data_IF_186812285126
#
_entry.id   IF_186812285126
#
_cell.length_a   1.000
_cell.length_b   1.000
_cell.length_c   1.000
_cell.angle_alpha   90.00
_cell.angle_beta   90.00
_cell.angle_gamma   90.00
#
_symmetry.space_group_name_H-M   'P 1'
#
loop_
_entity.id
_entity.type
_entity.pdbx_description
1 polymer ?
#
# COMPACT_ATOMS: atom_id res chain seq x y z
N UNK A 1 -19.39 -26.17 9.40
CA UNK A 1 -17.86 -25.19 8.90
C UNK A 1 -18.41 -24.55 7.79
N UNK A 2 -19.12 -23.37 7.97
CA UNK A 2 -19.27 -22.36 6.71
C UNK A 2 -17.61 -22.07 6.12
N UNK A 3 -18.16 -22.19 5.21
CA UNK A 3 -16.55 -21.57 4.08
C UNK A 3 -15.98 -20.04 4.59
N UNK A 4 -15.28 -19.75 4.53
CA UNK A 4 -14.49 -18.39 5.19
C UNK A 4 -15.10 -17.33 3.97
N UNK A 5 -15.28 -17.59 2.53
CA UNK A 5 -15.87 -17.03 1.90
C UNK A 5 -17.45 -16.43 1.73
N UNK A 6 -18.53 -17.39 2.45
CA UNK A 6 -19.75 -16.73 3.09
C UNK A 6 -19.85 -15.93 4.51
N UNK A 7 -19.15 -15.79 5.25
CA UNK A 7 -18.49 -15.28 6.40
C UNK A 7 -18.75 -13.41 5.99
N UNK A 8 -19.57 -12.55 6.77
CA UNK A 8 -19.69 -11.69 6.28
C UNK A 8 -18.29 -10.70 6.44
N UNK A 9 -17.95 -11.05 8.08
CA UNK A 9 -16.61 -10.05 8.15
C UNK A 9 -15.59 -11.25 9.18
N UNK A 10 -14.56 -10.77 9.80
CA UNK A 10 -14.16 -11.34 10.38
C UNK A 10 -13.18 -9.92 11.58
N UNK A 11 -13.51 -10.52 13.04
CA UNK A 11 -12.79 -9.46 13.53
C UNK A 11 -11.01 -9.82 13.50
N UNK A 12 -10.68 -8.99 13.70
CA UNK A 12 -8.92 -9.63 13.23
C UNK A 12 -8.37 -7.91 14.07
N UNK A 13 -7.28 -7.84 14.50
CA UNK A 13 -6.27 -6.91 15.07
C UNK A 13 -5.51 -6.20 14.03
N UNK A 14 -5.79 -4.53 14.20
CA UNK A 14 -4.94 -4.04 13.55
C UNK A 14 -4.65 -2.82 14.54
N UNK A 15 -3.35 -3.23 14.24
CA UNK A 15 -1.98 -2.06 15.02
C UNK A 15 -2.59 -0.76 14.59
N UNK A 16 -2.53 0.31 15.04
CA UNK A 16 -2.47 1.85 14.62
C UNK A 16 -1.28 2.80 15.92
N UNK A 17 -0.68 3.52 14.84
CA UNK A 17 -0.31 4.98 15.57
C UNK A 17 -0.99 5.41 16.89
N UNK A 18 -0.29 5.82 17.92
CA UNK A 18 -1.23 6.76 18.67
C UNK A 18 -0.76 8.28 18.43
N UNK A 19 -1.82 9.00 18.10
CA UNK A 19 -1.43 10.35 17.87
C UNK A 19 -1.19 11.20 19.13
N UNK A 20 -0.04 11.75 19.15
CA UNK A 20 0.35 12.81 20.21
C UNK A 20 0.28 14.36 19.61
N UNK A 21 0.32 14.33 18.12
CA UNK A 21 0.02 15.79 17.68
C UNK A 21 1.25 15.97 17.11
N UNK A 22 2.42 14.99 17.01
CA UNK A 22 3.41 15.71 16.06
C UNK A 22 3.96 13.96 14.98
N UNK A 23 4.74 14.19 14.02
CA UNK A 23 5.44 13.36 13.97
C UNK A 23 6.50 12.25 14.19
N UNK A 24 6.41 11.19 13.62
CA UNK A 24 7.09 10.66 13.73
C UNK A 24 8.40 10.61 13.51
N UNK A 25 9.63 10.62 14.42
CA UNK A 25 11.20 10.25 13.58
C UNK A 25 12.20 9.59 13.64
N UNK A 26 12.52 8.79 12.86
CA UNK A 26 13.73 7.85 12.70
C UNK A 26 15.26 8.01 12.28
N UNK A 27 16.25 8.38 12.97
CA UNK A 27 16.75 8.16 11.85
C UNK A 27 18.08 6.76 11.71
N UNK A 28 18.10 6.70 10.18
CA UNK A 28 18.31 5.40 9.88
C UNK A 28 19.98 5.91 9.18
N UNK A 29 20.79 4.78 9.51
CA UNK A 29 22.42 4.67 9.34
C UNK A 29 23.18 6.26 9.75
N UNK A 30 22.20 7.03 10.30
CA UNK A 30 23.06 8.54 11.12
C UNK A 30 22.99 8.14 12.92
N UNK A 31 23.95 8.08 13.42
CA UNK A 31 23.89 7.10 15.20
C UNK A 31 24.20 8.58 15.74
N UNK A 32 25.05 9.72 15.04
CA UNK A 32 25.07 10.81 15.71
C UNK A 32 23.84 11.46 16.20
N UNK A 33 22.86 11.17 15.23
CA UNK A 33 21.28 11.69 15.53
C UNK A 33 20.67 11.20 15.88
N UNK A 34 20.51 9.50 16.50
CA UNK A 34 19.99 8.65 17.17
C UNK A 34 19.01 9.63 17.95
N UNK A 35 19.86 10.30 18.90
CA UNK A 35 19.08 11.00 20.62
C UNK A 35 18.44 11.89 19.94
N UNK A 36 18.09 12.49 18.81
CA UNK A 36 17.40 13.56 18.38
C UNK A 36 15.38 12.76 17.60
N UNK A 37 15.93 10.77 17.94
CA UNK A 37 14.70 10.00 17.41
C UNK A 37 13.51 10.70 18.10
N UNK A 38 12.32 10.34 17.91
CA UNK A 38 10.73 10.83 18.19
C UNK A 38 10.10 9.31 17.59
N UNK A 39 10.16 8.19 18.32
CA UNK A 39 9.51 6.95 17.93
C UNK A 39 8.04 7.22 18.11
N UNK A 40 7.09 6.47 17.04
CA UNK A 40 6.19 6.65 17.51
C UNK A 40 5.68 5.68 18.12
N UNK A 41 4.84 5.84 19.25
CA UNK A 41 3.94 4.68 20.10
C UNK A 41 2.47 3.72 19.25
N UNK A 42 2.12 2.39 19.17
CA UNK A 42 1.27 2.05 18.26
C UNK A 42 0.87 1.13 19.48
N UNK A 43 -0.68 1.22 18.95
CA UNK A 43 -2.19 0.10 20.25
C UNK A 43 -2.43 -0.52 19.05
N UNK A 44 -2.72 -1.94 19.52
CA UNK A 44 -3.73 -2.76 18.84
C UNK A 44 -5.42 -2.57 19.15
N UNK A 45 -6.07 -2.87 17.86
CA UNK A 45 -7.63 -2.17 18.04
C UNK A 45 -8.03 -3.37 17.31
N UNK A 46 -8.96 -4.35 18.23
CA UNK A 46 -9.90 -5.34 17.59
C UNK A 46 -11.06 -4.68 16.25
N UNK A 47 -10.43 -4.90 15.35
CA UNK A 47 -11.02 -3.78 14.24
C UNK A 47 -12.10 -5.42 13.64
N UNK A 48 -13.22 -4.95 13.14
CA UNK A 48 -13.94 -5.86 12.29
C UNK A 48 -13.60 -5.41 10.96
N UNK A 49 -13.40 -6.52 10.18
CA UNK A 49 -12.74 -6.35 8.55
C UNK A 49 -13.57 -6.53 7.61
N UNK A 50 -14.70 -6.05 7.15
CA UNK A 50 -15.85 -6.77 6.37
C UNK A 50 -15.22 -7.76 5.16
N UNK A 51 -16.17 -8.49 4.41
CA UNK A 51 -15.66 -9.73 3.14
C UNK A 51 -16.24 -8.56 1.80
N UNK A 52 -14.94 -8.28 1.32
CA UNK A 52 -14.94 -7.35 -0.04
C UNK A 52 -15.87 -7.68 -1.29
N UNK A 53 -16.05 -9.21 -0.89
CA UNK A 53 -16.38 -10.06 -2.00
C UNK A 53 -17.65 -10.21 -1.65
N UNK A 54 -19.40 -9.56 -0.82
CA UNK A 54 -20.11 -9.55 -0.81
C UNK A 54 -20.38 -8.24 -0.57
N UNK A 55 -19.92 -7.14 -1.37
CA UNK A 55 -20.14 -6.00 -1.64
C UNK A 55 -20.80 -6.09 -2.59
N UNK A 56 -22.36 -5.48 -2.63
CA UNK A 56 -23.23 -5.11 -3.81
C UNK A 56 -22.30 -4.78 -5.18
N UNK A 57 -21.90 -3.59 -4.85
CA UNK A 57 -21.02 -2.89 -5.89
C UNK A 57 -19.87 -2.88 -5.50
N UNK A 58 -18.81 -3.67 -6.93
CA UNK A 58 -17.69 -3.65 -6.86
C UNK A 58 -16.82 -2.46 -6.17
N UNK A 59 -15.59 -2.30 -5.34
CA UNK A 59 -15.09 -1.20 -5.09
C UNK A 59 -14.26 -0.98 -6.32
N UNK A 60 -14.16 0.58 -6.46
CA UNK A 60 -13.44 0.85 -7.46
C UNK A 60 -12.41 2.50 -6.87
N UNK A 61 -11.15 2.35 -7.72
CA UNK A 61 -9.69 3.07 -7.55
C UNK A 61 -10.55 4.56 -6.93
N UNK A 62 -11.14 5.03 -7.93
CA UNK A 62 -11.91 6.84 -7.49
C UNK A 62 -13.01 7.00 -5.62
N UNK A 63 -13.61 6.05 -5.86
CA UNK A 63 -14.41 5.60 -4.83
C UNK A 63 -14.00 4.94 -3.25
N UNK A 64 -13.10 3.95 -3.48
CA UNK A 64 -12.70 3.24 -2.16
C UNK A 64 -11.47 3.06 -2.10
N UNK A 65 -10.77 3.69 -3.37
CA UNK A 65 -9.24 3.65 -3.06
C UNK A 65 -8.49 2.83 -3.62
N UNK A 66 -9.35 1.38 -3.93
CA UNK A 66 -8.86 0.12 -4.27
C UNK A 66 -10.08 -0.71 -5.09
N UNK A 67 -9.11 -1.86 -6.10
CA UNK A 67 -10.16 -2.80 -6.65
C UNK A 67 -9.53 -4.12 -7.06
N UNK A 68 -10.51 -5.37 -7.09
CA UNK A 68 -9.87 -6.24 -7.08
C UNK A 68 -10.48 -6.74 -8.62
N UNK A 69 -9.30 -7.44 -8.85
CA UNK A 69 -9.39 -7.78 -10.75
C UNK A 69 -9.03 -8.94 -10.60
N UNK A 70 -9.85 -10.20 -11.47
CA UNK A 70 -9.06 -11.46 -11.85
C UNK A 70 -8.05 -11.24 -13.14
N UNK A 71 -7.19 -11.00 -12.66
CA UNK A 71 -6.05 -10.81 -13.74
C UNK A 71 -4.29 -11.74 -13.70
N UNK A 72 -4.55 -13.40 -14.50
CA UNK A 72 -3.22 -13.72 -14.43
C UNK A 72 -2.84 -13.09 -15.04
N UNK A 73 -1.16 -13.63 -13.85
CA UNK A 73 0.02 -13.34 -14.88
C UNK A 73 1.01 -14.05 -15.13
N UNK A 74 1.72 -13.87 -16.03
CA UNK A 74 2.40 -14.73 -17.02
C UNK A 74 3.74 -15.29 -16.01
N UNK A 75 4.29 -14.07 -15.10
CA UNK A 75 5.28 -14.87 -13.90
C UNK A 75 4.94 -16.07 -13.48
N UNK A 76 6.09 -16.97 -13.67
CA UNK A 76 5.84 -18.12 -13.18
C UNK A 76 6.71 -18.68 -12.16
N UNK A 77 7.76 -17.74 -11.74
CA UNK A 77 8.80 -17.78 -10.23
C UNK A 77 8.68 -15.94 -9.93
N UNK A 78 8.16 -15.66 -9.01
CA UNK A 78 8.24 -14.12 -8.39
C UNK A 78 9.49 -13.95 -7.31
N UNK A 79 10.07 -15.14 -7.37
CA UNK A 79 11.73 -15.13 -6.09
C UNK A 79 12.15 -14.66 -7.70
N UNK A 80 12.49 -14.66 -8.74
CA UNK A 80 13.27 -14.35 -9.66
C UNK A 80 12.80 -12.97 -10.32
N UNK A 81 13.79 -12.01 -9.83
CA UNK A 81 13.95 -10.51 -9.89
C UNK A 81 13.88 -10.00 -11.50
N UNK A 82 14.57 -11.14 -12.56
CA UNK A 82 14.58 -10.47 -13.44
C UNK A 82 13.02 -10.87 -14.06
N UNK A 83 12.41 -12.03 -14.33
CA UNK A 83 11.22 -12.43 -14.65
C UNK A 83 10.58 -11.18 -14.28
N UNK A 84 10.53 -11.00 -12.95
CA UNK A 84 9.38 -9.81 -12.37
C UNK A 84 10.01 -8.63 -13.12
N UNK A 85 10.79 -8.16 -13.41
CA UNK A 85 11.06 -6.94 -14.21
C UNK A 85 10.94 -7.10 -15.80
N UNK A 86 10.99 -8.11 -16.21
CA UNK A 86 10.80 -8.03 -17.58
C UNK A 86 9.72 -8.79 -17.86
N UNK A 87 8.76 -9.27 -17.32
CA UNK A 87 7.65 -9.46 -17.51
C UNK A 87 6.16 -8.85 -16.80
N UNK A 88 6.39 -8.89 -15.25
CA UNK A 88 5.31 -8.48 -14.54
C UNK A 88 5.48 -6.69 -14.39
N UNK A 89 6.00 -6.20 -14.71
CA UNK A 89 6.66 -4.92 -14.44
C UNK A 89 5.45 -4.29 -16.29
N UNK A 90 5.88 -5.06 -17.23
CA UNK A 90 4.83 -4.33 -18.25
C UNK A 90 3.34 -4.79 -18.28
N UNK A 91 2.66 -6.31 -17.52
CA UNK A 91 2.19 -6.49 -17.21
C UNK A 91 1.04 -5.71 -16.26
N UNK A 92 1.53 -5.40 -15.26
CA UNK A 92 1.26 -4.47 -14.15
C UNK A 92 0.94 -2.83 -15.27
N UNK A 93 1.96 -2.44 -16.33
CA UNK A 93 1.72 -0.94 -16.29
C UNK A 93 0.44 -1.26 -17.38
N UNK A 94 0.28 -1.77 -18.09
CA UNK A 94 -0.64 -1.79 -18.91
C UNK A 94 -1.85 -2.21 -18.24
N UNK A 95 -1.99 -3.06 -17.42
CA UNK A 95 -3.33 -3.25 -15.96
C UNK A 95 -3.67 -1.56 -15.51
N UNK A 96 -2.31 -1.04 -15.02
CA UNK A 96 -2.68 0.29 -14.35
C UNK A 96 -3.01 1.31 -15.01
N UNK A 97 -2.25 1.42 -16.04
CA UNK A 97 -2.75 1.88 -17.21
C UNK A 97 -4.79 2.10 -18.09
N UNK A 98 -4.67 0.87 -17.85
CA UNK A 98 -6.44 -0.04 -18.17
C UNK A 98 -7.65 0.85 -17.16
N UNK A 99 -7.20 0.42 -16.15
CA UNK A 99 -8.17 0.65 -14.75
C UNK A 99 -7.96 2.10 -14.01
N UNK A 100 -7.21 3.16 -14.56
CA UNK A 100 -6.80 4.51 -14.19
C UNK A 100 -6.65 5.87 -15.28
N UNK A 101 -6.85 4.67 -16.32
CA UNK A 101 -7.02 5.92 -17.22
C UNK A 101 -5.79 6.75 -18.15
N UNK A 102 -4.23 6.18 -16.82
CA UNK A 102 -3.27 6.96 -17.09
C UNK A 102 -2.83 6.83 -18.38
N UNK A 103 -2.29 8.11 -18.73
CA UNK A 103 -1.48 8.26 -20.37
C UNK A 103 -0.05 7.59 -20.17
N UNK A 104 0.78 7.49 -19.16
CA UNK A 104 1.64 6.57 -18.69
C UNK A 104 1.74 6.02 -17.59
N UNK A 105 2.55 4.95 -17.41
CA UNK A 105 3.30 4.20 -16.09
C UNK A 105 4.08 3.83 -16.05
N UNK A 106 5.04 4.11 -15.09
CA UNK A 106 6.10 4.09 -14.87
C UNK A 106 5.85 3.09 -13.46
N UNK A 107 6.34 1.58 -13.31
CA UNK A 107 6.94 0.84 -12.66
C UNK A 107 7.98 0.93 -12.31
N UNK A 108 8.33 1.07 -10.48
CA UNK A 108 9.47 1.36 -10.11
C UNK A 108 10.21 0.43 -9.53
N UNK A 109 8.79 -0.13 -8.37
CA UNK A 109 9.48 -0.98 -7.36
C UNK A 109 9.21 -2.17 -7.34
N UNK A 110 8.72 -3.08 -6.99
CA UNK A 110 8.32 -4.52 -6.07
C UNK A 110 9.13 -4.79 -4.86
N UNK A 111 8.31 -5.77 -4.14
CA UNK A 111 8.49 -6.13 -2.87
C UNK A 111 7.71 -7.22 -2.34
N UNK A 112 8.16 -8.65 -2.32
CA UNK A 112 7.62 -9.89 -1.82
C UNK A 112 7.39 -9.87 -0.23
N UNK A 113 6.77 -10.23 -0.17
CA UNK A 113 6.36 -10.38 1.47
C UNK A 113 6.08 -11.53 1.85
N UNK A 114 6.42 -12.25 3.02
CA UNK A 114 6.45 -13.53 3.31
C UNK A 114 7.26 -13.43 5.01
N UNK A 115 6.48 -14.45 5.40
CA UNK A 115 7.16 -14.24 6.96
C UNK A 115 8.35 -15.60 6.58
N UNK A 116 8.74 -16.20 6.18
CA UNK A 116 9.64 -16.86 5.83
C UNK A 116 10.94 -16.04 6.00
N UNK A 117 11.46 -16.20 7.06
CA UNK A 117 13.22 -15.40 7.05
C UNK A 117 13.94 -15.49 6.07
N UNK A 118 14.03 -16.91 5.81
CA UNK A 118 15.10 -17.66 5.45
C UNK A 118 15.70 -17.17 3.75
N UNK A 119 14.02 -16.87 3.21
CA UNK A 119 14.53 -16.32 1.88
C UNK A 119 14.73 -14.68 1.75
N UNK A 120 14.67 -13.85 2.79
CA UNK A 120 15.41 -12.47 3.59
C UNK A 120 16.44 -12.28 2.94
N UNK A 121 17.09 -13.08 2.15
CA UNK A 121 18.76 -13.10 2.15
C UNK A 121 18.67 -11.84 0.65
N UNK A 122 17.49 -11.70 -0.37
CA UNK A 122 17.33 -10.72 -0.97
C UNK A 122 16.55 -9.38 -0.24
N UNK A 123 17.36 -8.31 -0.76
CA UNK A 123 16.85 -7.35 -0.16
C UNK A 123 15.31 -6.74 -1.05
N UNK A 124 14.86 -7.06 -1.61
CA UNK A 124 13.51 -7.23 -1.99
C UNK A 124 12.20 -8.27 -1.60
N UNK A 125 13.05 -8.98 -0.78
CA UNK A 125 12.11 -9.99 -0.10
C UNK A 125 12.11 -9.63 1.44
N UNK A 126 10.72 -9.12 2.16
CA UNK A 126 10.52 -8.56 3.30
C UNK A 126 9.70 -9.14 4.08
N UNK A 127 9.26 -9.28 5.39
CA UNK A 127 8.03 -9.95 6.07
C UNK A 127 6.99 -8.86 5.48
N UNK A 128 5.91 -9.44 6.33
CA UNK A 128 4.77 -8.36 5.95
C UNK A 128 5.15 -7.46 7.40
N UNK A 129 3.87 -6.00 6.87
CA UNK A 129 4.06 -4.59 7.59
C UNK A 129 2.65 -5.29 8.69
N UNK A 130 2.57 -4.85 9.83
CA UNK A 130 1.27 -5.23 10.52
C UNK A 130 0.89 -4.39 11.52
N UNK A 131 1.42 -3.17 10.87
CA UNK A 131 0.41 -2.09 11.63
C UNK A 131 0.14 -0.59 10.09
N UNK A 132 -0.73 -0.38 10.40
CA UNK A 132 -1.55 0.81 9.31
C UNK A 132 -0.78 1.64 9.38
N UNK A 133 -0.75 1.85 7.80
CA UNK A 133 0.14 2.98 6.94
C UNK A 133 -0.34 2.96 5.87
N UNK A 134 -0.33 4.03 5.21
CA UNK A 134 -0.33 4.26 3.83
C UNK A 134 1.50 5.03 3.21
N UNK A 135 2.03 4.39 1.87
CA UNK A 135 3.69 4.06 1.63
C UNK A 135 4.05 5.96 1.42
N UNK A 136 3.19 6.34 0.87
CA UNK A 136 3.21 8.17 0.55
C UNK A 136 2.73 8.99 1.21
N UNK A 137 3.38 10.16 1.27
CA UNK A 137 3.01 11.79 2.04
C UNK A 137 2.80 11.95 0.24
N UNK A 138 1.66 13.53 0.65
CA UNK A 138 2.06 14.40 -0.50
C UNK A 138 3.48 14.82 -0.77
N UNK A 139 4.21 14.98 -0.11
CA UNK A 139 6.00 15.24 -0.01
C UNK A 139 6.43 14.07 -0.83
N UNK A 140 6.52 12.84 -0.08
CA UNK A 140 7.40 12.07 -0.66
C UNK A 140 6.95 11.44 -2.10
N UNK A 141 5.50 11.70 -2.75
CA UNK A 141 4.84 11.12 -3.43
C UNK A 141 5.49 11.97 -4.19
N UNK A 142 5.67 13.83 -4.46
CA UNK A 142 5.99 14.57 -5.30
C UNK A 142 7.50 14.11 -5.18
N UNK A 143 8.37 14.08 -4.35
CA UNK A 143 10.33 13.76 -4.49
C UNK A 143 10.32 12.45 -5.30
N UNK A 144 9.24 11.55 -5.19
CA UNK A 144 9.55 10.50 -6.66
C UNK A 144 9.39 10.66 -7.62
N UNK A 145 8.28 11.50 -8.08
CA UNK A 145 8.54 12.16 -9.82
C UNK A 145 9.86 12.76 -9.88
N UNK A 146 10.28 13.44 -8.94
CA UNK A 146 11.95 13.96 -9.13
C UNK A 146 12.60 13.29 -9.52
N UNK A 147 12.83 12.19 -8.57
CA UNK A 147 13.79 10.90 -8.56
C UNK A 147 13.98 10.03 -9.74
N UNK A 148 12.77 9.93 -10.14
CA UNK A 148 12.85 9.08 -11.45
C UNK A 148 12.57 9.86 -13.00
N UNK A 149 12.43 11.20 -12.91
CA UNK A 149 12.03 12.77 -13.91
C UNK A 149 12.51 13.51 -13.85
N UNK A 150 13.71 13.62 -13.27
CA UNK A 150 14.53 14.77 -13.07
C UNK A 150 14.10 16.61 -13.95
N UNK A 151 14.49 15.73 -15.44
CA UNK A 151 14.53 16.50 -16.25
C UNK A 151 12.82 17.13 -16.82
N UNK A 152 11.98 16.26 -16.09
CA UNK A 152 10.17 16.18 -16.38
C UNK A 152 9.78 16.54 -15.61
N UNK A 153 9.83 16.56 -14.11
CA UNK A 153 9.57 16.68 -12.86
C UNK A 153 8.57 17.74 -12.77
N UNK A 154 9.19 18.46 -13.17
CA UNK A 154 8.34 20.43 -12.95
C UNK A 154 6.74 19.96 -14.12
N UNK A 155 7.11 19.65 -15.35
CA UNK A 155 5.67 19.48 -16.31
C UNK A 155 4.98 18.36 -15.61
N UNK A 156 5.60 17.11 -15.30
CA UNK A 156 4.67 16.19 -14.56
C UNK A 156 3.98 16.60 -13.18
N UNK A 157 4.31 17.33 -12.39
CA UNK A 157 3.80 17.81 -11.07
C UNK A 157 3.06 18.75 -11.38
N UNK A 158 2.78 19.26 -12.60
CA UNK A 158 1.78 20.53 -12.79
C UNK A 158 0.38 19.73 -13.29
N UNK A 159 0.57 18.38 -13.35
CA UNK A 159 -0.64 17.57 -14.14
C UNK A 159 -1.24 16.35 -13.02
N UNK A 160 -2.29 15.92 -13.31
CA UNK A 160 -2.73 14.36 -12.70
C UNK A 160 -1.61 13.66 -12.50
N UNK A 161 -0.64 13.28 -11.28
CA UNK A 161 -0.56 12.02 -11.19
C UNK A 161 -0.74 11.32 -9.90
N UNK A 162 -0.89 10.14 -10.00
CA UNK A 162 -0.96 9.07 -8.93
C UNK A 162 -0.16 7.85 -8.18
N UNK A 163 0.26 7.69 -7.47
CA UNK A 163 1.00 6.25 -7.26
C UNK A 163 -0.37 5.37 -7.13
N UNK A 164 0.02 3.84 -7.37
CA UNK A 164 -1.01 2.66 -7.45
C UNK A 164 -0.05 1.78 -7.33
N UNK A 165 -0.52 1.18 -5.89
CA UNK A 165 0.36 -0.11 -5.47
C UNK A 165 -0.75 -1.63 -6.28
N UNK A 166 0.19 -2.46 -6.47
CA UNK A 166 -0.43 -3.83 -7.28
C UNK A 166 -0.50 -5.28 -5.66
N UNK A 167 -0.88 -5.40 -5.50
CA UNK A 167 -0.80 -6.76 -4.61
C UNK A 167 -1.63 -8.24 -4.79
N UNK A 168 -0.70 -9.29 -5.24
CA UNK A 168 -1.49 -10.92 -5.61
C UNK A 168 -0.78 -11.58 -4.49
N UNK A 169 -1.69 -12.86 -4.25
CA UNK A 169 -1.15 -14.08 -4.01
C UNK A 169 0.02 -14.71 -5.03
N UNK A 170 1.34 -15.03 -4.56
CA UNK A 170 2.33 -15.09 -5.39
C UNK A 170 2.00 -17.23 -5.32
N UNK A 171 1.58 -17.70 -4.48
CA UNK A 171 1.13 -18.79 -3.97
C UNK A 171 -0.24 -19.55 -4.93
N UNK A 172 -0.94 -20.63 -4.69
CA UNK A 172 -2.39 -21.32 -4.98
C UNK A 172 -2.91 -19.95 -4.62
N UNK A 173 -3.36 -19.72 -3.00
CA UNK A 173 -3.99 -19.17 -2.57
C UNK A 173 -3.75 -18.51 -0.98
N UNK A 174 -4.32 -17.35 -0.86
CA UNK A 174 -4.05 -16.60 0.71
C UNK A 174 -4.70 -17.22 1.53
N UNK A 175 -4.07 -18.13 2.79
CA UNK A 175 -5.18 -19.03 3.66
C UNK A 175 -5.13 -18.01 5.04
N UNK A 176 -3.83 -17.50 5.04
CA UNK A 176 -3.80 -16.39 6.49
C UNK A 176 -3.21 -15.00 5.94
N UNK A 177 -3.31 -14.14 6.99
CA UNK A 177 -2.97 -12.82 7.00
C UNK A 177 -3.29 -12.06 5.83
N UNK A 178 -4.65 -12.37 5.38
CA UNK A 178 -4.87 -11.38 4.13
C UNK A 178 -4.41 -10.05 4.03
N UNK A 179 -4.56 -9.45 2.94
CA UNK A 179 -3.85 -7.85 2.64
C UNK A 179 -5.44 -7.53 3.19
N UNK A 180 -5.63 -6.65 4.48
CA UNK A 180 -6.99 -5.76 4.49
C UNK A 180 -6.80 -3.79 4.09
N UNK A 181 -7.25 -3.75 3.79
CA UNK A 181 -7.38 -2.35 2.70
C UNK A 181 -8.51 -1.58 3.46
N UNK A 182 -8.67 -0.38 3.89
CA UNK A 182 -9.79 0.79 4.37
C UNK A 182 -10.18 1.44 3.23
N UNK A 183 -11.25 1.61 3.36
CA UNK A 183 -12.38 2.73 2.47
C UNK A 183 -11.61 3.96 2.82
N UNK A 184 -10.75 4.59 1.87
CA UNK A 184 -10.34 6.05 2.36
C UNK A 184 -11.33 7.00 2.85
N UNK A 185 -12.17 7.06 2.30
CA UNK A 185 -13.59 7.94 2.92
C UNK A 185 -13.70 7.59 4.45
N UNK A 186 -13.49 6.92 4.60
CA UNK A 186 -13.44 6.56 5.98
C UNK A 186 -12.58 6.98 7.12
N UNK A 187 -11.34 7.40 6.50
CA UNK A 187 -9.65 8.02 7.24
C UNK A 187 -10.15 9.66 7.12
N UNK A 188 -10.35 10.42 8.12
CA UNK A 188 -10.37 11.51 8.09
C UNK A 188 -8.98 12.17 8.00
N UNK A 189 -8.93 13.13 7.78
CA UNK A 189 -7.56 13.98 7.11
C UNK A 189 -6.56 14.24 8.09
N UNK A 190 -6.84 14.63 9.29
CA UNK A 190 -6.48 14.25 11.01
C UNK A 190 -5.72 13.23 11.36
N UNK A 191 -6.46 11.71 10.58
CA UNK A 191 -5.82 10.21 10.98
C UNK A 191 -4.45 10.26 10.25
N UNK A 192 -4.14 11.04 9.06
CA UNK A 192 -2.58 10.63 8.62
C UNK A 192 -1.77 11.24 9.44
N UNK A 193 -1.19 10.71 9.97
CA UNK A 193 -0.03 10.91 10.86
C UNK A 193 1.40 10.84 10.21
N UNK A 194 2.57 11.85 9.88
CA UNK A 194 3.74 11.39 8.95
C UNK A 194 4.94 10.70 10.19
N UNK A 195 5.38 10.26 9.30
CA UNK A 195 6.72 9.08 9.91
C UNK A 195 7.47 9.22 9.06
N UNK A 196 8.37 10.12 9.44
CA UNK A 196 9.48 10.23 8.90
C UNK A 196 11.26 9.26 8.59
N UNK A 197 11.61 9.21 8.31
CA UNK A 197 13.22 8.07 8.34
C UNK A 197 14.13 9.22 7.46
N UNK A 198 14.59 9.75 8.89
CA UNK A 198 15.68 10.54 8.03
C UNK A 198 17.07 9.94 7.98
N UNK A 199 17.78 10.23 6.64
CA UNK A 199 19.09 9.69 6.08
C UNK A 199 20.39 11.10 6.05
N UNK A 200 20.98 10.57 6.33
CA UNK A 200 22.12 11.82 6.22
C UNK A 200 21.53 12.39 4.66
N UNK A 201 21.49 12.12 3.68
CA UNK A 201 21.33 12.77 2.19
C UNK A 201 20.18 12.88 2.15
N UNK A 202 18.70 12.53 2.91
CA UNK A 202 17.64 12.27 2.24
C UNK A 202 16.60 12.40 3.58
N UNK A 203 15.04 12.66 3.36
CA UNK A 203 14.09 12.35 4.12
C UNK A 203 12.99 11.48 3.51
N UNK A 204 12.75 10.06 3.67
CA UNK A 204 11.57 9.63 3.61
C UNK A 204 10.68 9.74 4.31
N UNK A 205 9.61 9.57 3.82
CA UNK A 205 8.02 9.73 4.66
C UNK A 205 7.12 8.84 3.97
N UNK A 206 6.53 8.59 5.30
CA UNK A 206 5.00 7.58 4.59
C UNK A 206 3.58 8.27 5.95
N UNK A 207 2.84 7.86 5.57
CA UNK A 207 1.95 8.07 6.44
C UNK A 207 1.44 7.14 7.48
N UNK A 208 1.45 7.19 8.70
CA UNK A 208 1.22 5.84 9.84
C UNK A 208 -0.16 6.41 10.32
N UNK A 209 -1.46 5.76 10.53
CA UNK A 209 -3.10 5.97 10.61
C UNK A 209 -3.34 5.95 11.82
N UNK A 210 -3.67 6.92 12.48
CA UNK A 210 -4.16 6.53 13.66
C UNK A 210 -5.61 6.29 14.04
N UNK A 211 -6.31 5.41 14.49
CA UNK A 211 -7.62 4.80 15.28
C UNK A 211 -8.45 5.98 14.99
N UNK A 212 -9.48 5.77 14.18
CA UNK A 212 -10.85 5.89 14.32
C UNK A 212 -12.30 4.77 13.72
N UNK A 213 -13.19 5.02 15.10
CA UNK A 213 -14.11 4.62 14.93
C UNK A 213 -15.31 4.18 13.85
N UNK A 214 -14.52 5.10 12.99
CA UNK A 214 -15.88 5.23 11.61
C UNK A 214 -14.83 4.61 10.49
N UNK A 215 -13.58 4.05 10.66
CA UNK A 215 -13.11 3.07 9.43
C UNK A 215 -13.64 1.81 8.98
N UNK A 216 -13.99 2.01 7.98
CA UNK A 216 -14.15 1.09 7.38
C UNK A 216 -13.57 -0.21 6.82
N UNK A 217 -12.96 -1.37 7.12
CA UNK A 217 -12.26 -2.11 6.63
C UNK A 217 -12.78 -3.40 5.60
N UNK A 218 -11.56 -3.66 4.83
CA UNK A 218 -12.05 -4.74 3.73
C UNK A 218 -10.99 -5.57 3.32
N UNK A 219 -11.20 -6.66 3.23
CA UNK A 219 -10.31 -8.11 2.84
C UNK A 219 -10.69 -9.16 1.81
N UNK A 220 -10.10 -9.70 0.79
CA UNK A 220 -10.80 -10.42 -0.17
C UNK A 220 -10.45 -11.70 0.58
N UNK A 221 -10.91 -12.70 1.19
CA UNK A 221 -10.76 -13.94 1.57
C UNK A 221 -10.33 -14.78 0.51
N UNK A 222 -9.33 -16.16 0.95
CA UNK A 222 -8.73 -16.77 -0.12
C UNK A 222 -8.89 -16.14 -1.52
N UNK A 223 -8.13 -15.12 -1.52
CA UNK A 223 -7.42 -14.74 -3.19
C UNK A 223 -6.09 -15.70 -3.42
N UNK A 224 -6.94 -15.97 -4.96
CA UNK A 224 -5.96 -17.16 -5.74
C UNK A 224 -4.86 -16.02 -6.50
N UNK A 225 -4.05 -16.95 -6.82
CA UNK A 225 -2.99 -16.23 -8.21
C UNK A 225 -3.43 -15.64 -9.33
N UNK A 226 -4.61 -15.99 -9.36
CA UNK A 226 -5.45 -15.45 -10.86
C UNK A 226 -5.86 -14.28 -10.48
N UNK A 227 -5.65 -13.67 -9.39
CA UNK A 227 -6.45 -12.10 -8.60
C UNK A 227 -5.22 -11.61 -8.50
N UNK A 228 -5.71 -9.82 -8.61
CA UNK A 228 -4.76 -8.74 -8.27
C UNK A 228 -5.50 -7.90 -7.70
N UNK A 229 -5.31 -7.63 -6.44
CA UNK A 229 -5.41 -5.84 -5.73
C UNK A 229 -5.09 -5.06 -6.31
N UNK A 230 -5.58 -3.91 -7.05
CA UNK A 230 -4.96 -2.64 -6.81
C UNK A 230 -5.81 -1.50 -6.16
N UNK A 231 -4.69 -0.50 -5.55
CA UNK A 231 -4.81 0.62 -4.38
C UNK A 231 -4.10 1.82 -5.18
N UNK A 232 -5.07 2.76 -4.34
CA UNK A 232 -3.99 4.04 -4.51
C UNK A 232 -3.60 4.39 -3.07
N UNK A 233 -2.47 4.95 -3.17
CA UNK A 233 -1.50 5.19 -2.03
C UNK A 233 -1.57 6.82 -2.56
N UNK A 234 -1.41 7.45 -3.15
CA UNK A 234 -1.43 8.92 -3.51
C UNK A 234 -2.56 9.09 -4.98
N UNK A 235 -2.83 10.07 -5.09
CA UNK A 235 -3.40 10.94 -5.92
C UNK A 235 -3.45 12.33 -5.90
N UNK A 236 -3.62 13.41 -6.71
CA UNK A 236 -3.05 14.84 -6.90
C UNK A 236 -4.70 15.82 -7.10
N UNK A 237 -5.44 14.04 -7.82
CA UNK A 237 -6.64 14.82 -8.32
C UNK A 237 -7.49 15.18 -6.71
N UNK A 238 -8.21 16.17 -6.81
CA UNK A 238 -8.79 16.91 -6.17
C UNK A 238 -10.30 16.64 -6.18
N UNK A 239 -10.84 15.65 -7.35
CA UNK A 239 -12.26 15.52 -8.11
C UNK A 239 -12.49 14.14 -7.55
N UNK A 240 -11.60 13.10 -6.84
CA UNK A 240 -11.69 11.82 -6.46
C UNK A 240 -12.10 11.86 -5.45
N UNK A 241 -12.89 10.89 -4.61
CA UNK A 241 -13.30 10.84 -3.40
C UNK A 241 -11.93 10.37 -2.55
N UNK A 242 -11.40 9.46 -2.76
CA UNK A 242 -9.90 8.99 -2.08
C UNK A 242 -8.84 9.52 -2.99
N UNK A 243 -8.12 9.80 -2.29
CA UNK A 243 -6.15 10.34 -2.59
C UNK A 243 -5.87 9.12 -2.47
N UNK A 244 -5.51 8.52 -1.30
CA UNK A 244 -4.58 7.47 -0.20
C UNK A 244 -5.20 6.70 0.24
#
# INVERSE_FOLDING_TARGET
MGTVMEDEFVDAELTYIVDDGKPSIRYVDWPEEKHNERLASYEPRRTRILNGRLLENPPELDDFGFKLLKRKSAVSNFYSEKEVRELYYSETAKIIKQESGAKSVHVFDHTVRTPDTSTHKKGWVRSPVRYVHNDYTERSAAQRVNDFFPEKAANLLKRRFAIIQTWRSIGDRVESEPLALCDGKTIPKTGFIRNERRYRDRTAETYHISYNPAHRWYYFPLMTNEELLIFKVFDTSQEVDVRF
#
